data_IF_365363638700
#
_entry.id   IF_365363638700
#
_cell.length_a   1.000
_cell.length_b   1.000
_cell.length_c   1.000
_cell.angle_alpha   90.00
_cell.angle_beta   90.00
_cell.angle_gamma   90.00
#
_symmetry.space_group_name_H-M   'P 1'
#
loop_
_entity.id
_entity.type
_entity.pdbx_description
1 polymer ?
#
# COMPACT_ATOMS: atom_id res chain seq x y z
N UNK A 1 29.97 21.83 -3.02
CA UNK A 1 30.49 21.09 -4.56
C UNK A 1 29.93 19.49 -4.98
N UNK A 2 30.31 18.69 -4.01
CA UNK A 2 30.24 17.03 -3.70
C UNK A 2 28.73 17.04 -4.25
N UNK A 3 27.63 17.85 -3.15
CA UNK A 3 26.07 17.91 -2.63
C UNK A 3 25.27 18.37 -3.93
N UNK A 4 25.84 19.30 -4.66
CA UNK A 4 25.19 19.95 -5.67
C UNK A 4 25.91 18.66 -7.04
N UNK A 5 26.67 18.49 -7.12
CA UNK A 5 26.37 16.99 -8.58
C UNK A 5 25.72 16.24 -8.04
N UNK A 6 25.34 15.63 -6.74
CA UNK A 6 24.88 14.27 -6.95
C UNK A 6 23.46 15.00 -6.71
N UNK A 7 23.22 15.99 -6.73
CA UNK A 7 21.33 16.57 -6.70
C UNK A 7 21.44 17.01 -8.21
N UNK A 8 22.34 17.55 -8.83
CA UNK A 8 21.92 18.10 -10.36
C UNK A 8 21.09 17.36 -11.00
N UNK A 9 21.37 15.59 -11.27
CA UNK A 9 20.23 15.41 -12.08
C UNK A 9 18.54 15.10 -11.91
N UNK A 10 18.53 15.13 -10.24
CA UNK A 10 17.34 15.21 -9.58
C UNK A 10 16.60 16.81 -9.77
N UNK A 11 17.47 17.67 -9.43
CA UNK A 11 17.34 19.43 -9.63
C UNK A 11 16.97 19.75 -11.16
N UNK A 12 17.71 18.52 -11.92
CA UNK A 12 17.22 19.16 -13.25
C UNK A 12 15.78 18.09 -13.35
N UNK A 13 15.73 17.12 -12.95
CA UNK A 13 14.41 16.43 -13.60
C UNK A 13 13.17 17.00 -12.79
N UNK A 14 13.04 17.72 -11.81
CA UNK A 14 12.18 18.71 -11.48
C UNK A 14 12.07 19.62 -11.46
N UNK A 15 12.80 20.83 -12.48
CA UNK A 15 13.23 21.57 -12.97
C UNK A 15 11.97 21.70 -14.37
N UNK A 16 12.18 20.23 -15.19
CA UNK A 16 11.47 19.83 -16.39
C UNK A 16 10.17 19.36 -15.84
N UNK A 17 9.76 19.09 -14.58
CA UNK A 17 8.43 18.09 -13.99
C UNK A 17 8.33 19.06 -12.78
N UNK A 18 7.88 20.26 -13.02
CA UNK A 18 7.64 20.95 -11.63
C UNK A 18 6.49 20.86 -10.74
N UNK A 19 5.08 19.90 -11.53
CA UNK A 19 4.11 19.29 -11.02
C UNK A 19 4.56 17.95 -10.48
N UNK A 20 6.21 17.35 -10.00
CA UNK A 20 6.18 16.28 -9.30
C UNK A 20 6.89 16.85 -7.95
N UNK A 21 6.95 18.21 -7.61
CA UNK A 21 7.48 18.52 -6.24
C UNK A 21 6.04 18.88 -5.50
N UNK A 22 4.92 19.40 -5.88
CA UNK A 22 3.61 19.30 -5.85
C UNK A 22 2.93 18.34 -5.97
N UNK A 23 2.67 17.26 -6.72
CA UNK A 23 1.84 16.13 -6.52
C UNK A 23 1.67 15.02 -5.47
N UNK A 24 3.20 14.84 -4.62
CA UNK A 24 2.29 13.93 -3.34
C UNK A 24 2.60 14.89 -2.08
N UNK A 25 2.67 16.62 -2.42
CA UNK A 25 2.92 17.47 -1.24
C UNK A 25 1.25 17.97 -1.35
N UNK A 26 0.57 17.81 -1.83
CA UNK A 26 -0.85 18.16 -1.99
C UNK A 26 -1.95 16.92 -1.17
N UNK A 27 -1.57 15.67 -1.94
CA UNK A 27 -2.63 14.32 -0.97
C UNK A 27 -2.40 14.64 0.24
N UNK A 28 -1.53 14.93 0.92
CA UNK A 28 -1.27 14.86 2.29
C UNK A 28 -1.57 15.78 3.00
N UNK A 29 -1.97 17.04 2.35
CA UNK A 29 -1.94 18.46 2.66
C UNK A 29 -2.89 18.66 4.18
N UNK A 30 -3.05 19.10 5.70
CA UNK A 30 -4.19 19.17 5.78
C UNK A 30 -5.10 20.18 5.46
N UNK A 31 -4.28 21.31 3.82
CA UNK A 31 -5.95 22.07 3.88
C UNK A 31 -6.11 21.46 2.35
N UNK A 32 -5.87 20.59 1.82
CA UNK A 32 -6.35 19.67 0.58
C UNK A 32 -7.08 17.78 1.38
N UNK A 33 -6.95 17.95 2.59
CA UNK A 33 -7.27 16.64 3.35
C UNK A 33 -8.72 16.65 2.68
N UNK A 34 -9.31 14.96 2.37
CA UNK A 34 -10.89 14.82 2.34
C UNK A 34 -11.38 14.65 3.94
N UNK A 35 -12.69 14.57 4.22
CA UNK A 35 -13.10 14.23 5.54
C UNK A 35 -13.27 13.13 5.84
N UNK A 36 -12.60 12.18 4.93
CA UNK A 36 -12.68 10.90 5.04
C UNK A 36 -11.28 10.81 5.46
N UNK A 37 -10.07 11.52 4.89
CA UNK A 37 -8.67 11.25 5.33
C UNK A 37 -8.56 12.33 6.67
N UNK A 38 -9.13 12.91 6.65
CA UNK A 38 -8.90 14.25 8.06
C UNK A 38 -10.28 14.98 8.37
N UNK A 39 -10.72 14.66 9.55
CA UNK A 39 -12.26 15.08 10.34
C UNK A 39 -11.41 16.34 10.27
N UNK A 40 -12.61 17.91 9.91
CA UNK A 40 -12.89 18.83 10.90
C UNK A 40 -11.61 19.66 9.93
N UNK A 41 -12.19 21.42 9.96
CA UNK A 41 -10.85 22.46 9.28
C UNK A 41 -9.81 22.49 9.72
N UNK A 42 -8.88 23.11 8.46
CA UNK A 42 -7.72 22.79 8.84
C UNK A 42 -7.21 23.37 10.03
N UNK A 43 -7.08 24.49 11.04
CA UNK A 43 -6.83 25.25 12.13
C UNK A 43 -7.58 23.86 13.26
N UNK A 44 -8.13 23.58 13.30
CA UNK A 44 -8.58 22.01 14.13
C UNK A 44 -7.50 20.68 13.83
N UNK A 45 -7.49 20.33 12.88
CA UNK A 45 -6.76 19.50 11.98
C UNK A 45 -5.24 19.75 12.18
N UNK A 46 -4.60 21.22 12.06
CA UNK A 46 -3.45 21.31 13.10
C UNK A 46 -3.25 21.38 14.49
N UNK A 47 -4.13 22.19 15.02
CA UNK A 47 -4.19 21.68 16.77
C UNK A 47 -4.06 20.22 17.19
N UNK A 48 -4.58 19.24 16.56
CA UNK A 48 -5.35 18.07 16.17
C UNK A 48 -3.52 17.26 16.17
N UNK A 49 -3.01 17.71 14.78
CA UNK A 49 -1.80 17.46 14.67
C UNK A 49 -0.30 17.58 15.94
N UNK A 50 -0.49 18.95 16.03
CA UNK A 50 0.29 19.45 17.77
C UNK A 50 0.04 17.80 18.28
N UNK A 51 -0.89 18.10 18.88
CA UNK A 51 -1.66 17.01 20.36
C UNK A 51 -1.06 15.73 19.90
N UNK A 52 -0.75 15.25 18.60
CA UNK A 52 -0.71 14.02 18.29
C UNK A 52 0.88 13.66 18.29
N UNK A 53 1.51 14.87 17.74
CA UNK A 53 2.82 15.12 17.45
C UNK A 53 3.29 14.79 19.09
N UNK A 54 2.87 15.36 20.28
CA UNK A 54 3.34 15.95 21.05
C UNK A 54 2.94 14.79 22.04
N UNK A 55 2.07 13.64 22.07
CA UNK A 55 1.78 12.54 22.31
C UNK A 55 2.67 11.78 21.92
N UNK A 56 2.66 11.97 20.79
CA UNK A 56 4.28 10.96 19.74
C UNK A 56 4.85 10.57 20.94
N UNK A 57 5.85 11.61 21.67
CA UNK A 57 6.91 11.39 22.29
C UNK A 57 6.49 10.72 23.59
N UNK A 58 5.47 10.45 23.81
CA UNK A 58 5.45 9.56 25.46
C UNK A 58 3.69 8.84 25.58
N UNK A 59 2.77 8.86 24.84
CA UNK A 59 1.99 7.66 24.75
C UNK A 59 1.41 7.24 23.57
N UNK A 60 1.37 7.83 21.93
CA UNK A 60 0.92 7.65 21.22
C UNK A 60 2.08 7.65 20.17
N UNK A 61 2.04 7.04 19.18
CA UNK A 61 2.95 6.66 17.95
C UNK A 61 2.21 7.07 16.56
N UNK A 62 2.84 6.79 15.48
CA UNK A 62 2.74 6.65 13.89
C UNK A 62 1.83 5.14 14.11
N UNK A 63 0.95 5.19 13.33
CA UNK A 63 -0.19 4.35 12.89
C UNK A 63 0.71 3.66 11.88
N UNK A 64 1.54 3.59 10.88
CA UNK A 64 1.94 3.60 9.22
C UNK A 64 2.73 2.26 10.44
N UNK A 65 2.34 0.90 10.00
CA UNK A 65 3.12 -0.28 10.47
C UNK A 65 4.68 -0.32 9.55
N UNK A 66 4.78 0.10 8.58
CA UNK A 66 6.02 0.03 7.84
C UNK A 66 6.93 0.86 8.70
N UNK A 67 6.80 2.08 9.55
CA UNK A 67 7.71 2.93 10.17
C UNK A 67 7.74 2.66 11.58
N UNK A 68 7.05 1.49 12.21
CA UNK A 68 7.07 1.40 13.66
C UNK A 68 5.73 0.31 13.95
N UNK A 69 6.22 -0.23 15.25
CA UNK A 69 5.08 -0.57 15.61
C UNK A 69 3.62 0.18 15.99
N UNK A 70 2.68 0.39 15.44
CA UNK A 70 1.61 1.49 15.83
C UNK A 70 1.25 1.68 17.10
N UNK A 71 1.12 3.38 17.28
CA UNK A 71 0.89 3.52 18.37
C UNK A 71 2.03 3.56 19.84
N UNK A 72 2.99 2.52 18.89
CA UNK A 72 4.15 3.24 19.77
C UNK A 72 5.09 4.20 19.92
N UNK A 73 5.18 5.27 20.93
CA UNK A 73 5.34 6.28 20.37
C UNK A 73 6.68 5.98 20.97
N UNK A 74 7.57 7.14 20.37
CA UNK A 74 9.14 7.22 19.98
C UNK A 74 10.21 7.05 21.63
N UNK A 75 9.49 7.28 22.55
CA UNK A 75 10.53 7.39 23.53
C UNK A 75 9.67 5.98 24.09
N UNK A 76 10.79 5.42 25.45
CA UNK A 76 10.40 4.25 26.32
C UNK A 76 10.32 5.73 27.40
N UNK A 77 10.00 5.34 28.70
CA UNK A 77 9.83 5.85 29.81
C UNK A 77 11.21 6.83 30.36
N UNK A 78 12.25 6.23 29.89
CA UNK A 78 13.73 6.03 30.46
C UNK A 78 14.19 7.72 29.30
N UNK A 79 13.39 7.29 28.17
CA UNK A 79 14.58 8.40 27.29
C UNK A 79 13.16 9.47 27.41
N UNK A 80 12.01 9.20 27.63
CA UNK A 80 10.80 10.20 27.72
C UNK A 80 11.24 11.24 28.80
N UNK A 81 11.44 11.01 30.41
CA UNK A 81 12.35 11.75 30.96
C UNK A 81 13.55 12.42 30.97
N UNK A 82 14.45 11.87 30.30
CA UNK A 82 15.62 12.45 29.72
C UNK A 82 15.35 13.52 28.71
N UNK A 83 14.26 13.51 27.98
CA UNK A 83 13.85 14.06 27.03
C UNK A 83 13.14 15.59 27.43
N UNK A 84 12.09 15.24 28.40
CA UNK A 84 11.88 15.94 29.28
C UNK A 84 12.33 17.12 30.20
N UNK A 85 13.60 16.65 30.91
CA UNK A 85 14.41 17.49 31.23
C UNK A 85 15.72 18.35 30.60
N UNK A 86 15.73 17.77 29.15
CA UNK A 86 16.29 18.65 28.31
C UNK A 86 15.46 19.82 27.94
N UNK A 87 14.22 19.67 28.08
CA UNK A 87 13.20 20.50 27.04
C UNK A 87 12.90 21.33 28.36
N UNK A 88 12.63 21.56 29.50
CA UNK A 88 13.20 21.97 31.29
C UNK A 88 13.86 22.89 31.00
N UNK A 89 15.31 22.25 30.95
CA UNK A 89 16.58 23.21 30.41
C UNK A 89 16.55 24.43 29.60
N UNK A 90 16.57 23.60 27.95
CA UNK A 90 16.23 24.56 26.90
C UNK A 90 15.51 25.91 27.44
N UNK A 91 14.21 25.43 27.56
CA UNK A 91 13.29 26.24 28.52
C UNK A 91 13.84 27.82 29.16
N UNK A 92 14.25 26.90 30.36
CA UNK A 92 14.78 27.83 31.66
C UNK A 92 15.97 28.55 31.00
N UNK A 93 16.62 28.25 30.07
CA UNK A 93 18.21 29.07 29.24
C UNK A 93 17.52 29.40 28.13
N UNK A 94 15.96 29.64 27.94
CA UNK A 94 15.60 30.76 26.54
C UNK A 94 16.53 32.12 25.94
N UNK A 95 16.99 32.13 27.16
CA UNK A 95 17.54 33.97 26.38
C UNK A 95 19.44 33.38 25.95
N UNK A 96 19.76 32.11 26.17
CA UNK A 96 21.04 31.72 25.41
C UNK A 96 20.38 31.55 24.01
N UNK A 97 21.70 32.05 22.95
CA UNK A 97 20.95 31.76 21.63
C UNK A 97 21.28 29.82 21.03
N UNK A 98 21.96 29.71 21.93
CA UNK A 98 21.87 28.16 21.23
C UNK A 98 20.51 27.25 21.74
N UNK A 99 20.03 27.55 22.90
CA UNK A 99 19.18 26.84 23.13
C UNK A 99 17.45 27.56 22.31
N UNK A 100 17.67 28.64 22.02
CA UNK A 100 17.09 28.94 20.80
C UNK A 100 16.84 28.36 19.86
N UNK A 101 17.84 28.31 19.16
CA UNK A 101 18.40 27.23 18.20
C UNK A 101 17.72 25.90 18.51
N UNK A 102 18.36 25.21 19.04
CA UNK A 102 17.52 23.77 19.37
C UNK A 102 15.87 23.86 19.44
N UNK A 103 15.10 24.96 20.21
CA UNK A 103 13.88 24.82 20.16
C UNK A 103 13.05 25.67 18.73
N UNK A 104 14.36 26.45 18.03
CA UNK A 104 13.73 26.82 16.55
C UNK A 104 13.87 25.17 15.60
N UNK A 105 14.80 24.45 15.76
CA UNK A 105 14.87 23.15 15.03
C UNK A 105 13.72 22.39 15.02
N UNK A 106 13.17 22.25 16.06
CA UNK A 106 12.25 21.33 16.89
C UNK A 106 10.94 22.02 16.02
N UNK A 107 10.51 22.69 16.31
CA UNK A 107 9.58 23.54 15.44
C UNK A 107 9.65 23.69 14.03
N UNK A 108 10.85 24.11 13.79
CA UNK A 108 10.80 23.84 11.94
C UNK A 108 10.77 22.49 11.45
N UNK A 109 11.14 21.91 12.08
CA UNK A 109 11.23 20.30 11.51
C UNK A 109 10.04 19.74 12.10
N UNK A 110 9.15 19.64 12.84
CA UNK A 110 7.97 19.51 12.85
C UNK A 110 6.65 20.19 11.99
N UNK A 111 7.12 21.33 11.36
CA UNK A 111 6.24 21.43 10.45
C UNK A 111 5.64 20.18 9.43
N UNK A 112 6.76 19.84 9.15
CA UNK A 112 6.42 18.86 7.90
C UNK A 112 5.21 18.10 8.33
N UNK A 113 5.01 17.36 9.62
CA UNK A 113 4.16 16.57 10.06
C UNK A 113 3.25 17.42 10.43
N UNK A 114 3.14 18.57 11.03
CA UNK A 114 2.13 19.43 11.27
C UNK A 114 1.23 20.02 10.28
N UNK A 115 1.59 19.91 9.18
CA UNK A 115 1.05 20.23 7.99
C UNK A 115 0.02 19.07 6.90
N UNK A 116 0.86 17.93 7.22
CA UNK A 116 0.15 16.47 7.04
C UNK A 116 -0.79 15.70 7.51
N UNK A 117 -1.48 15.21 7.01
CA UNK A 117 -2.23 13.89 7.06
C UNK A 117 -1.57 12.37 7.98
N UNK A 118 -2.50 12.17 9.57
CA UNK A 118 -1.69 10.97 9.77
C UNK A 118 -0.01 11.30 10.88
N UNK A 119 -0.89 12.65 11.39
CA UNK A 119 0.21 13.29 12.52
C UNK A 119 0.08 12.21 14.07
N UNK A 120 1.13 11.69 14.45
CA UNK A 120 2.63 11.76 14.07
C UNK A 120 2.99 10.84 13.18
N UNK A 121 3.87 11.63 11.49
CA UNK A 121 4.54 10.73 11.00
C UNK A 121 5.98 10.39 10.84
N UNK A 122 6.86 9.12 11.46
CA UNK A 122 7.83 9.17 12.02
C UNK A 122 8.77 9.78 10.17
N UNK A 123 8.84 9.46 8.88
CA UNK A 123 9.60 9.71 8.12
C UNK A 123 9.57 11.68 7.94
N UNK A 124 8.47 11.81 8.52
CA UNK A 124 8.07 13.53 8.47
C UNK A 124 8.33 13.88 9.65
N UNK A 125 9.56 14.16 10.37
CA UNK A 125 9.90 14.16 11.66
C UNK A 125 11.82 13.59 11.90
N UNK A 126 11.75 12.94 11.01
CA UNK A 126 13.25 12.47 10.66
C UNK A 126 14.26 13.61 11.13
N UNK A 127 13.90 14.86 10.19
CA UNK A 127 14.54 15.83 10.61
C UNK A 127 14.69 16.58 11.80
N UNK A 128 13.52 16.25 12.93
CA UNK A 128 13.95 16.70 14.60
C UNK A 128 15.14 15.45 15.55
N UNK A 129 15.34 14.84 14.52
CA UNK A 129 16.38 13.82 15.47
C UNK A 129 17.82 14.29 16.10
N UNK A 130 18.62 15.54 15.21
CA UNK A 130 19.33 15.94 15.81
C UNK A 130 19.02 16.80 16.93
N UNK A 131 17.64 17.26 16.88
CA UNK A 131 17.58 18.30 17.83
C UNK A 131 17.02 17.46 19.30
N UNK A 132 16.61 16.23 18.90
CA UNK A 132 15.98 15.74 20.10
C UNK A 132 17.34 14.94 20.60
N UNK A 133 18.61 14.58 20.13
CA UNK A 133 19.68 14.02 20.78
C UNK A 133 19.99 14.84 21.39
N UNK A 134 20.15 16.32 21.08
CA UNK A 134 20.90 17.14 22.06
C UNK A 134 19.97 17.72 23.44
N UNK A 135 18.35 17.35 22.63
CA UNK A 135 17.91 17.37 24.59
C UNK A 135 17.88 16.20 25.20
N UNK A 136 18.05 14.96 25.08
CA UNK A 136 18.24 14.05 25.31
C UNK A 136 19.90 14.53 26.11
N UNK A 137 20.96 14.97 25.55
CA UNK A 137 22.25 15.06 25.87
C UNK A 137 21.90 16.02 27.47
N UNK A 138 21.44 17.30 27.01
CA UNK A 138 20.57 17.92 27.80
C UNK A 138 20.30 17.32 29.49
N UNK A 139 18.89 16.98 29.23
CA UNK A 139 18.56 16.15 30.29
C UNK A 139 19.67 14.90 31.04
N UNK A 140 20.31 14.37 30.14
CA UNK A 140 21.29 13.15 30.80
C UNK A 140 22.52 14.16 31.44
N UNK A 141 22.94 15.62 30.85
CA UNK A 141 23.73 16.35 32.08
C UNK A 141 23.20 16.66 33.11
N UNK A 142 21.94 17.09 33.53
CA UNK A 142 21.28 17.69 34.66
C UNK A 142 20.93 16.37 35.45
N UNK A 143 20.86 15.25 35.01
CA UNK A 143 20.94 14.14 35.78
C UNK A 143 22.12 13.80 36.46
N UNK A 144 23.19 13.31 35.12
CA UNK A 144 24.74 13.19 36.09
C UNK A 144 24.74 14.45 36.54
N UNK A 145 25.24 15.37 36.88
CA UNK A 145 25.42 16.53 37.70
C UNK A 145 24.50 16.24 39.08
N UNK A 146 23.18 15.96 39.34
CA UNK A 146 22.67 15.41 40.20
C UNK A 146 23.41 14.45 41.14
N UNK A 147 23.19 13.06 40.42
CA UNK A 147 24.23 12.38 40.53
C UNK A 147 25.30 12.56 41.19
N UNK A 148 26.23 13.33 40.61
CA UNK A 148 27.47 13.94 40.88
C UNK A 148 28.11 14.64 42.53
N UNK A 149 26.48 14.37 43.44
CA UNK A 149 26.43 14.82 44.90
C UNK A 149 27.07 13.38 45.36
N UNK A 150 26.88 12.60 44.87
CA UNK A 150 27.10 11.27 45.49
C UNK A 150 27.81 10.18 45.41
N UNK A 151 28.53 10.49 43.99
CA UNK A 151 29.59 9.54 42.85
C UNK A 151 30.16 10.17 42.38
N UNK A 152 31.63 9.79 41.75
CA UNK A 152 32.06 10.77 40.70
C UNK A 152 31.32 10.67 39.20
N UNK A 153 31.21 11.94 38.74
CA UNK A 153 30.73 12.21 37.64
C UNK A 153 31.19 11.11 36.14
N UNK A 154 31.96 10.56 36.22
CA UNK A 154 32.31 9.50 35.27
C UNK A 154 31.67 8.40 35.60
N UNK A 155 31.33 7.83 36.98
CA UNK A 155 30.86 6.87 37.07
C UNK A 155 29.57 6.89 36.84
N UNK A 156 28.78 8.18 37.14
CA UNK A 156 27.37 8.59 37.12
C UNK A 156 26.81 8.57 35.95
N UNK A 157 28.24 9.08 34.97
CA UNK A 157 27.54 8.82 33.58
C UNK A 157 27.46 7.35 32.87
N UNK A 158 28.68 6.94 32.95
CA UNK A 158 28.71 5.41 32.82
C UNK A 158 27.79 5.13 33.03
N UNK A 159 27.08 4.84 34.42
CA UNK A 159 25.81 4.12 34.92
C UNK A 159 24.74 4.51 34.38
N UNK A 160 24.63 6.13 33.97
CA UNK A 160 23.47 6.00 33.17
C UNK A 160 23.21 5.23 31.70
N UNK A 161 24.57 5.65 31.32
CA UNK A 161 24.76 5.47 29.74
C UNK A 161 24.48 3.64 30.02
N UNK A 162 25.11 3.06 30.91
CA UNK A 162 24.69 1.79 30.86
C UNK A 162 23.03 1.55 30.89
N UNK A 163 22.30 2.08 31.70
CA UNK A 163 21.32 2.11 32.31
C UNK A 163 20.37 2.32 30.72
N UNK A 164 20.38 3.11 29.94
CA UNK A 164 19.97 3.90 29.07
C UNK A 164 19.99 2.59 27.98
N UNK A 165 21.29 1.62 27.71
CA UNK A 165 21.72 0.68 26.65
C UNK A 165 20.70 -0.81 27.23
N UNK A 166 20.64 -1.01 28.16
CA UNK A 166 20.10 -1.56 29.02
C UNK A 166 18.66 -1.76 28.93
N UNK A 167 18.02 -0.80 29.53
CA UNK A 167 16.95 -0.42 29.37
C UNK A 167 16.07 -0.35 28.07
N UNK A 168 16.62 0.59 27.73
CA UNK A 168 15.90 1.09 26.46
C UNK A 168 16.36 0.20 25.07
N UNK A 169 17.73 -0.05 25.21
CA UNK A 169 17.89 -1.35 24.18
C UNK A 169 17.33 -2.33 24.09
N UNK A 170 17.18 -2.90 25.28
CA UNK A 170 16.09 -4.25 25.67
C UNK A 170 14.72 -3.69 24.63
N UNK A 171 14.09 -3.24 25.62
CA UNK A 171 12.93 -2.75 25.12
C UNK A 171 12.88 -2.82 23.87
N UNK A 172 13.71 -1.88 22.98
CA UNK A 172 13.61 -1.92 21.38
C UNK A 172 13.88 -2.92 20.57
N UNK A 173 14.66 -3.73 21.03
CA UNK A 173 15.03 -5.03 20.70
C UNK A 173 13.60 -5.99 21.11
N UNK A 174 13.18 -6.15 22.13
CA UNK A 174 12.26 -6.63 22.04
C UNK A 174 11.27 -6.26 20.90
N UNK A 175 10.77 -5.12 21.24
CA UNK A 175 9.67 -4.05 20.48
C UNK A 175 9.84 -4.86 19.28
N UNK A 176 10.79 -4.54 18.45
CA UNK A 176 11.72 -4.95 16.69
C UNK A 176 11.81 -5.95 16.90
N UNK A 177 12.50 -6.74 17.35
CA UNK A 177 13.06 -8.18 16.82
C UNK A 177 11.50 -9.35 17.27
N UNK A 178 10.51 -8.83 18.00
CA UNK A 178 9.56 -9.66 18.67
C UNK A 178 8.77 -9.28 18.11
N UNK A 179 7.64 -8.01 18.36
CA UNK A 179 6.51 -7.88 17.97
C UNK A 179 6.35 -7.38 16.71
N UNK A 180 6.95 -6.42 16.08
CA UNK A 180 6.69 -5.66 14.88
C UNK A 180 7.15 -6.79 14.00
N UNK A 181 8.57 -7.47 14.28
CA UNK A 181 8.46 -8.53 13.37
C UNK A 181 7.56 -9.77 13.12
N UNK A 182 6.74 -10.54 14.34
CA UNK A 182 5.65 -10.91 14.48
C UNK A 182 4.30 -10.69 14.09
N UNK A 183 4.08 -9.39 14.00
CA UNK A 183 2.98 -8.57 13.53
C UNK A 183 2.60 -9.13 12.06
N UNK A 184 1.06 -9.91 12.21
CA UNK A 184 0.62 -10.35 11.04
C UNK A 184 0.45 -9.62 9.79
N UNK A 185 0.37 -7.85 9.88
CA UNK A 185 0.11 -7.69 9.22
C UNK A 185 1.31 -6.72 7.89
N UNK A 186 2.24 -7.37 8.68
CA UNK A 186 3.66 -6.36 8.13
C UNK A 186 3.89 -6.95 7.36
N UNK A 187 3.82 -7.97 6.72
CA UNK A 187 4.12 -8.38 5.32
C UNK A 187 3.23 -7.92 4.07
N UNK A 188 1.94 -7.82 4.84
CA UNK A 188 0.87 -7.02 4.12
C UNK A 188 1.36 -5.45 3.81
N UNK A 189 2.16 -4.71 5.07
CA UNK A 189 1.83 -3.82 4.52
C UNK A 189 3.44 -3.19 4.05
N UNK A 190 3.83 -4.35 3.69
CA UNK A 190 5.35 -4.08 2.48
C UNK A 190 4.93 -4.71 1.73
N UNK A 191 3.86 -5.06 1.04
CA UNK A 191 3.44 -5.21 -0.26
C UNK A 191 3.92 -6.98 -0.48
N UNK A 192 4.21 -7.88 0.89
CA UNK A 192 4.94 -9.12 0.53
C UNK A 192 4.38 -10.14 -0.78
N UNK A 193 3.08 -9.92 -0.83
CA UNK A 193 1.89 -11.23 -1.80
C UNK A 193 2.70 -10.37 -3.31
N UNK A 194 2.88 -9.35 -3.39
CA UNK A 194 3.10 -8.85 -5.04
C UNK A 194 4.69 -9.35 -4.89
N UNK A 195 5.66 -8.67 -3.47
CA UNK A 195 6.90 -9.77 -4.25
C UNK A 195 6.99 -10.40 -4.36
N UNK A 196 6.20 -11.54 -3.38
CA UNK A 196 6.35 -12.75 -3.77
C UNK A 196 6.30 -13.65 -4.96
N UNK A 197 5.09 -13.27 -6.01
CA UNK A 197 4.49 -13.40 -6.91
C UNK A 197 5.60 -13.39 -8.24
N UNK A 198 5.86 -11.57 -8.23
CA UNK A 198 7.22 -11.11 -9.09
C UNK A 198 8.48 -11.85 -8.84
N UNK A 199 8.88 -11.98 -7.96
CA UNK A 199 10.11 -13.69 -7.87
C UNK A 199 9.52 -14.62 -8.21
N UNK A 200 8.73 -15.00 -8.17
CA UNK A 200 8.17 -16.81 -8.39
C UNK A 200 8.38 -16.73 -10.00
N UNK A 201 7.72 -15.55 -11.05
CA UNK A 201 7.55 -15.23 -12.35
C UNK A 201 8.93 -15.11 -12.63
N UNK A 202 9.41 -14.19 -12.10
CA UNK A 202 11.21 -14.25 -12.59
C UNK A 202 12.24 -14.99 -13.19
N UNK A 203 11.62 -15.88 -12.08
CA UNK A 203 12.23 -17.09 -11.68
C UNK A 203 11.89 -18.19 -12.58
N UNK A 204 10.76 -18.07 -12.54
CA UNK A 204 10.15 -18.67 -14.01
C UNK A 204 10.35 -18.33 -15.54
N UNK A 205 10.93 -17.07 -15.19
CA UNK A 205 10.90 -16.25 -16.99
C UNK A 205 11.74 -16.91 -17.84
N UNK A 206 13.40 -17.35 -17.50
CA UNK A 206 13.37 -18.77 -18.53
C UNK A 206 13.19 -19.83 -19.23
N UNK A 207 11.82 -19.70 -18.55
CA UNK A 207 10.93 -21.23 -18.81
C UNK A 207 9.92 -20.48 -19.71
N UNK A 208 9.39 -19.72 -19.61
CA UNK A 208 8.57 -18.80 -20.09
C UNK A 208 8.58 -18.46 -21.46
N UNK A 209 10.29 -17.66 -22.15
CA UNK A 209 10.63 -17.79 -22.80
C UNK A 209 11.22 -18.76 -23.75
N UNK A 210 11.17 -20.14 -23.70
CA UNK A 210 11.49 -21.39 -24.13
C UNK A 210 10.11 -21.85 -24.56
N UNK A 211 9.32 -22.53 -23.52
CA UNK A 211 8.13 -23.12 -24.04
C UNK A 211 7.28 -22.96 -22.75
N UNK A 212 7.08 -21.90 -21.66
CA UNK A 212 6.60 -22.15 -20.79
C UNK A 212 5.29 -21.07 -20.66
N UNK A 213 4.22 -21.82 -19.68
CA UNK A 213 3.28 -20.27 -19.75
C UNK A 213 2.51 -20.33 -18.74
N UNK A 214 2.35 -19.25 -17.98
CA UNK A 214 1.97 -18.80 -16.95
C UNK A 214 0.78 -17.64 -16.77
N UNK A 215 -0.05 -18.47 -16.00
CA UNK A 215 -1.26 -17.73 -15.57
C UNK A 215 -1.05 -17.20 -14.44
N UNK A 216 -1.30 -15.44 -14.53
CA UNK A 216 -0.95 -14.95 -13.13
C UNK A 216 -2.50 -14.29 -12.92
N UNK A 217 -2.76 -14.18 -11.40
CA UNK A 217 -4.06 -13.50 -11.42
C UNK A 217 -4.02 -11.83 -11.76
N UNK A 218 -4.96 -11.65 -11.91
CA UNK A 218 -5.20 -9.95 -12.16
C UNK A 218 -4.63 -9.06 -11.10
N UNK A 219 -5.18 -9.16 -9.85
CA UNK A 219 -4.42 -8.90 -8.68
C UNK A 219 -3.21 -8.89 -8.29
N UNK A 220 -2.01 -10.11 -8.70
CA UNK A 220 -0.74 -10.24 -8.98
C UNK A 220 -0.34 -9.58 -10.07
N UNK A 221 -0.63 -9.39 -10.82
CA UNK A 221 -0.35 -9.19 -12.55
C UNK A 221 -0.22 -7.54 -12.50
N UNK A 222 -1.18 -7.20 -12.24
CA UNK A 222 -1.15 -5.84 -11.57
C UNK A 222 -0.48 -4.83 -10.47
N UNK A 223 0.91 -5.04 -10.07
CA UNK A 223 1.90 -4.37 -9.57
C UNK A 223 3.27 -4.20 -10.39
N UNK A 224 3.56 -3.11 -9.52
CA UNK A 224 4.96 -2.38 -9.62
C UNK A 224 6.07 -3.36 -9.46
N UNK A 225 5.82 -4.23 -8.67
CA UNK A 225 6.60 -5.65 -8.59
C UNK A 225 7.07 -6.31 -9.68
N UNK A 226 5.64 -7.22 -10.13
CA UNK A 226 5.77 -7.89 -10.77
C UNK A 226 5.66 -7.16 -12.60
N UNK A 227 5.97 -5.75 -12.97
CA UNK A 227 6.21 -5.14 -14.01
C UNK A 227 7.97 -5.25 -14.12
N UNK A 228 8.39 -4.66 -13.12
CA UNK A 228 9.74 -4.82 -12.61
C UNK A 228 10.57 -6.19 -13.19
N UNK A 229 10.01 -6.96 -12.57
CA UNK A 229 9.89 -8.65 -12.47
C UNK A 229 10.17 -9.38 -14.05
N UNK A 230 8.94 -8.48 -14.88
CA UNK A 230 8.81 -9.06 -16.23
C UNK A 230 9.53 -8.41 -17.52
N UNK A 231 9.42 -7.08 -16.78
CA UNK A 231 9.95 -5.92 -17.62
C UNK A 231 9.03 -5.69 -18.61
N UNK A 232 8.98 -4.63 -19.77
CA UNK A 232 8.10 -4.04 -20.80
C UNK A 232 7.01 -5.71 -21.32
N UNK A 233 6.54 -6.07 -20.91
CA UNK A 233 6.02 -7.15 -21.41
C UNK A 233 4.78 -6.48 -22.12
N UNK A 234 4.89 -6.73 -24.33
CA UNK A 234 3.51 -6.23 -24.37
C UNK A 234 2.05 -7.13 -24.20
N UNK A 235 0.87 -6.07 -23.71
CA UNK A 235 -0.51 -6.36 -23.56
C UNK A 235 -0.42 -6.79 -25.32
N UNK A 236 -1.76 -8.02 -25.28
CA UNK A 236 -2.06 -8.65 -26.32
C UNK A 236 -3.17 -9.41 -26.22
N UNK A 237 -4.31 -8.49 -26.04
CA UNK A 237 -5.77 -9.07 -25.96
C UNK A 237 -6.27 -9.20 -26.94
N UNK A 238 -6.55 -10.81 -26.66
CA UNK A 238 -7.63 -11.76 -27.96
C UNK A 238 -8.85 -10.58 -28.83
N UNK A 239 -9.26 -10.94 -29.97
CA UNK A 239 -10.73 -10.76 -30.05
C UNK A 239 -11.48 -11.61 -29.24
N UNK A 240 -12.84 -10.93 -28.67
CA UNK A 240 -13.43 -11.20 -27.84
C UNK A 240 -13.93 -12.53 -28.12
N UNK A 241 -13.72 -13.61 -27.30
CA UNK A 241 -14.59 -15.16 -27.57
C UNK A 241 -13.11 -15.92 -27.97
N UNK A 242 -12.05 -15.60 -28.51
CA UNK A 242 -11.46 -16.15 -29.44
C UNK A 242 -10.42 -17.19 -28.46
N UNK A 243 -10.32 -18.33 -28.90
CA UNK A 243 -9.68 -19.43 -28.09
C UNK A 243 -8.52 -19.16 -27.81
N UNK A 244 -7.99 -19.24 -26.86
CA UNK A 244 -6.65 -18.71 -26.25
C UNK A 244 -4.97 -20.21 -27.02
N UNK A 245 -4.67 -19.71 -27.50
CA UNK A 245 -3.62 -19.93 -28.38
C UNK A 245 -2.53 -20.19 -27.18
N UNK A 246 -3.07 -21.69 -26.91
CA UNK A 246 -2.46 -22.35 -25.54
C UNK A 246 -1.39 -23.85 -26.35
N UNK A 247 0.16 -23.45 -26.23
CA UNK A 247 0.84 -24.86 -26.38
C UNK A 247 0.63 -25.72 -25.73
N UNK A 248 -0.06 -27.08 -26.40
CA UNK A 248 -0.12 -28.45 -25.96
C UNK A 248 1.14 -28.77 -25.16
N UNK A 249 2.24 -29.35 -25.77
CA UNK A 249 3.35 -29.08 -25.29
C UNK A 249 3.88 -28.59 -23.88
N UNK A 250 3.73 -27.44 -23.99
CA UNK A 250 4.00 -26.28 -22.61
C UNK A 250 3.77 -26.61 -21.49
N UNK A 251 4.81 -26.57 -20.52
CA UNK A 251 4.43 -26.92 -19.03
C UNK A 251 3.40 -25.29 -19.08
N UNK A 252 2.31 -25.71 -18.16
CA UNK A 252 1.53 -24.58 -17.77
C UNK A 252 1.36 -24.19 -16.35
N UNK A 253 1.97 -23.03 -16.07
CA UNK A 253 1.82 -22.92 -14.51
C UNK A 253 0.57 -21.66 -14.33
N UNK A 254 0.34 -21.56 -12.74
CA UNK A 254 -0.51 -20.89 -12.26
C UNK A 254 -0.34 -20.35 -11.03
N UNK A 255 -0.32 -19.21 -11.20
CA UNK A 255 -0.09 -17.98 -10.20
C UNK A 255 -1.16 -17.13 -9.90
N UNK A 256 -1.22 -17.35 -8.23
CA UNK A 256 -2.61 -16.76 -7.75
C UNK A 256 -2.53 -16.89 -6.09
N UNK A 257 -3.22 -16.05 -5.69
CA UNK A 257 -3.24 -15.49 -4.26
C UNK A 257 -3.85 -16.63 -3.51
N UNK A 258 -3.58 -16.83 -2.00
CA UNK A 258 -4.09 -17.97 -1.48
C UNK A 258 -5.32 -17.96 -0.99
N UNK A 259 -6.28 -17.07 -0.94
CA UNK A 259 -7.36 -16.78 -1.18
C UNK A 259 -7.90 -16.15 -2.31
N UNK A 260 -7.85 -16.71 -3.51
CA UNK A 260 -8.55 -15.53 -5.13
C UNK A 260 -9.16 -14.67 -4.40
N UNK A 261 -9.36 -13.58 -5.16
CA UNK A 261 -10.43 -12.06 -5.06
C UNK A 261 -11.67 -12.62 -5.92
N UNK A 262 -12.94 -11.94 -5.29
CA UNK A 262 -13.71 -12.17 -6.44
C UNK A 262 -13.29 -11.34 -8.49
N UNK A 263 -13.00 -10.73 -7.91
CA UNK A 263 -12.50 -11.09 -9.72
C UNK A 263 -11.36 -12.13 -9.92
N UNK A 264 -11.41 -12.98 -10.53
CA UNK A 264 -11.13 -14.53 -10.81
C UNK A 264 -10.80 -14.04 -12.27
N UNK A 265 -10.53 -12.84 -12.48
CA UNK A 265 -9.32 -12.74 -13.77
C UNK A 265 -8.11 -13.21 -13.80
N UNK A 266 -7.45 -13.88 -14.93
CA UNK A 266 -5.97 -13.71 -15.15
C UNK A 266 -5.12 -13.20 -16.01
N UNK A 267 -3.90 -12.88 -16.40
CA UNK A 267 -3.22 -13.07 -17.83
C UNK A 267 -2.54 -13.97 -17.85
N UNK A 268 -2.20 -14.33 -19.23
CA UNK A 268 -1.49 -15.33 -19.46
C UNK A 268 -0.22 -14.54 -19.84
N UNK A 269 1.21 -15.10 -19.35
CA UNK A 269 2.15 -14.87 -20.03
C UNK A 269 2.74 -16.21 -21.00
N UNK A 270 2.67 -16.15 -22.10
CA UNK A 270 3.04 -17.09 -23.06
C UNK A 270 3.86 -16.20 -24.29
N UNK A 271 4.92 -17.50 -24.64
CA UNK A 271 5.79 -16.62 -25.71
C UNK A 271 5.22 -16.46 -27.00
N UNK A 272 4.84 -15.53 -27.60
CA UNK A 272 4.46 -15.18 -29.12
C UNK A 272 5.71 -14.83 -30.06
N UNK A 273 5.89 -15.68 -31.54
CA UNK A 273 7.32 -15.42 -31.93
C UNK A 273 8.45 -15.31 -31.12
N UNK A 274 8.90 -14.16 -30.62
CA UNK A 274 10.23 -13.94 -30.01
C UNK A 274 9.99 -13.00 -28.45
N UNK A 275 9.22 -12.82 -28.52
CA UNK A 275 8.41 -11.70 -27.53
C UNK A 275 7.56 -12.27 -26.48
N UNK A 276 7.24 -12.27 -24.89
CA UNK A 276 6.90 -12.77 -23.83
C UNK A 276 5.68 -11.80 -24.27
N UNK A 277 4.42 -11.88 -24.47
CA UNK A 277 3.23 -11.21 -24.47
C UNK A 277 2.03 -11.49 -23.48
N UNK A 278 1.51 -10.51 -22.62
CA UNK A 278 0.50 -10.59 -21.93
C UNK A 278 -0.83 -10.52 -22.01
N UNK A 279 -1.75 -11.95 -22.15
CA UNK A 279 -3.28 -12.08 -22.86
C UNK A 279 -4.46 -11.84 -21.37
N UNK A 280 -5.18 -11.00 -21.52
CA UNK A 280 -6.19 -11.41 -20.53
C UNK A 280 -7.16 -12.37 -20.69
N UNK A 281 -7.60 -13.51 -19.56
CA UNK A 281 -8.17 -14.55 -19.71
C UNK A 281 -9.52 -14.01 -18.78
N UNK A 282 -10.13 -14.45 -18.73
CA UNK A 282 -11.76 -14.21 -17.98
C UNK A 282 -12.57 -15.94 -17.70
N UNK A 283 -12.59 -16.25 -16.43
CA UNK A 283 -13.11 -17.20 -16.12
C UNK A 283 -13.92 -17.91 -16.99
N UNK A 284 -14.71 -18.65 -17.30
CA UNK A 284 -15.74 -19.62 -17.72
C UNK A 284 -17.10 -18.74 -17.06
N UNK A 285 -18.14 -17.72 -17.51
CA UNK A 285 -18.87 -17.45 -16.93
C UNK A 285 -20.20 -18.12 -16.53
N UNK A 286 -20.26 -19.44 -16.92
CA UNK A 286 -20.94 -20.66 -16.78
C UNK A 286 -21.09 -20.95 -15.57
N UNK A 287 -20.31 -21.16 -14.69
CA UNK A 287 -19.75 -21.72 -13.52
C UNK A 287 -19.00 -21.51 -12.79
N UNK A 288 -19.13 -20.69 -11.56
CA UNK A 288 -18.62 -19.93 -10.70
C UNK A 288 -18.07 -21.02 -10.09
N UNK A 289 -18.72 -22.65 -10.08
CA UNK A 289 -17.76 -23.73 -9.25
C UNK A 289 -16.66 -24.01 -10.13
N UNK A 290 -16.26 -23.76 -11.41
CA UNK A 290 -14.79 -24.24 -12.25
C UNK A 290 -14.14 -22.87 -13.00
N UNK A 291 -13.43 -22.18 -11.80
CA UNK A 291 -12.30 -21.44 -11.89
C UNK A 291 -11.08 -21.54 -11.74
N UNK A 292 -10.42 -21.36 -12.85
CA UNK A 292 -8.67 -21.83 -12.90
C UNK A 292 -8.15 -21.33 -11.40
N UNK A 293 -8.24 -20.22 -11.39
CA UNK A 293 -7.64 -19.76 -10.30
C UNK A 293 -8.00 -20.02 -8.66
N UNK A 294 -9.26 -20.29 -8.47
CA UNK A 294 -9.97 -21.44 -7.34
C UNK A 294 -9.61 -23.01 -7.74
N UNK A 295 -9.42 -23.55 -8.18
CA UNK A 295 -9.49 -24.71 -8.30
C UNK A 295 -7.83 -24.99 -8.33
N UNK A 296 -7.10 -24.31 -8.94
CA UNK A 296 -5.16 -23.90 -8.68
C UNK A 296 -4.79 -23.92 -7.06
N UNK A 297 -5.74 -22.69 -6.78
CA UNK A 297 -5.50 -22.17 -5.86
C UNK A 297 -6.24 -23.66 -3.88
N UNK A 298 -6.87 -24.32 -4.79
CA UNK A 298 -7.46 -25.16 -3.47
C UNK A 298 -6.79 -26.95 -4.14
N UNK A 299 -5.90 -26.95 -4.94
CA UNK A 299 -4.93 -27.80 -6.03
C UNK A 299 -4.73 -28.54 -4.86
N UNK A 300 -4.33 -29.46 -4.64
CA UNK A 300 -3.10 -31.02 -3.76
C UNK A 300 -2.05 -31.01 -4.25
N UNK A 301 -1.66 -30.62 -5.80
CA UNK A 301 -0.40 -30.71 -6.43
C UNK A 301 0.38 -28.85 -6.22
N UNK A 302 -1.00 -27.87 -5.72
CA UNK A 302 -0.39 -26.57 -5.34
C UNK A 302 0.73 -26.39 -4.66
N UNK A 303 1.57 -25.71 -4.48
CA UNK A 303 2.98 -25.30 -4.04
C UNK A 303 2.29 -23.72 -3.04
N UNK A 304 2.79 -23.48 -1.67
CA UNK A 304 2.39 -22.55 -1.05
C UNK A 304 4.12 -21.82 -1.08
N UNK A 305 3.83 -20.17 -2.01
CA UNK A 305 5.59 -19.67 -1.73
C UNK A 305 5.30 -18.70 -0.72
N UNK A 306 6.54 -18.63 -0.05
CA UNK A 306 6.51 -17.94 1.43
C UNK A 306 7.71 -17.45 1.42
N UNK A 307 7.79 -16.25 1.96
CA UNK A 307 9.08 -15.76 2.68
C UNK A 307 9.84 -16.19 3.79
N UNK A 308 11.32 -16.60 3.19
CA UNK A 308 12.18 -17.63 3.71
C UNK A 308 11.69 -17.38 5.92
N UNK A 309 11.86 -16.33 5.95
CA UNK A 309 11.37 -15.28 7.28
C UNK A 309 10.01 -16.04 7.89
N UNK A 310 9.20 -16.96 7.24
CA UNK A 310 7.93 -17.11 7.56
C UNK A 310 7.36 -16.77 8.93
N UNK A 311 6.10 -15.51 8.69
CA UNK A 311 5.18 -15.79 9.75
C UNK A 311 3.85 -16.81 9.68
N UNK A 312 3.17 -17.17 10.08
CA UNK A 312 1.78 -18.03 9.95
C UNK A 312 1.14 -17.48 9.15
N UNK A 313 0.72 -15.74 9.34
CA UNK A 313 -0.20 -14.97 9.30
C UNK A 313 0.35 -14.24 7.90
N UNK A 314 1.52 -14.37 7.46
CA UNK A 314 1.70 -13.51 6.37
C UNK A 314 1.01 -13.69 4.46
N UNK A 315 0.85 -12.84 4.02
CA UNK A 315 0.56 -13.47 2.57
C UNK A 315 1.47 -14.50 2.14
N UNK A 316 1.08 -15.08 0.88
CA UNK A 316 1.27 -16.50 0.94
C UNK A 316 0.60 -15.92 -0.94
N UNK A 317 1.89 -17.01 -1.77
CA UNK A 317 1.00 -17.14 -3.44
C UNK A 317 1.12 -18.68 -3.30
N UNK A 318 0.43 -18.86 -4.29
CA UNK A 318 -0.02 -20.14 -4.41
C UNK A 318 0.52 -20.40 -6.45
N UNK A 319 1.49 -21.34 -6.35
CA UNK A 319 1.80 -21.90 -7.78
C UNK A 319 1.62 -23.20 -7.81
N UNK A 320 0.89 -23.66 -8.86
CA UNK A 320 0.46 -24.78 -8.92
C UNK A 320 0.39 -24.96 -10.59
N UNK A 321 1.22 -26.54 -10.87
CA UNK A 321 1.19 -26.79 -12.04
C UNK A 321 -0.14 -28.04 -12.58
N UNK A 322 -0.76 -27.45 -13.27
CA UNK A 322 -2.23 -28.58 -12.89
C UNK A 322 -2.01 -29.52 -14.03
N UNK A 323 -2.42 -30.59 -13.50
CA UNK A 323 -2.27 -31.98 -15.02
C UNK A 323 -3.63 -31.91 -15.88
N UNK A 324 -2.76 -31.11 -16.86
CA UNK A 324 -3.92 -30.92 -18.27
C UNK A 324 -5.32 -30.84 -17.78
N UNK A 325 -5.97 -29.75 -16.53
CA UNK A 325 -7.27 -29.15 -16.28
C UNK A 325 -7.58 -28.12 -17.40
N UNK A 326 -6.44 -28.20 -18.80
CA UNK A 326 -6.87 -26.29 -18.50
C UNK A 326 -8.21 -26.49 -19.09
N UNK A 327 -9.03 -25.83 -17.80
CA UNK A 327 -10.30 -25.24 -18.02
C UNK A 327 -10.22 -24.80 -19.86
N UNK A 328 -11.58 -24.62 -20.38
CA UNK A 328 -11.88 -24.08 -21.38
C UNK A 328 -11.49 -22.47 -21.60
N UNK A 329 -9.91 -21.97 -21.52
CA UNK A 329 -9.86 -20.17 -21.37
C UNK A 329 -10.46 -19.88 -22.82
N UNK A 330 -11.04 -18.57 -22.66
CA UNK A 330 -11.21 -17.56 -23.57
C UNK A 330 -10.87 -16.59 -23.02
N UNK A 331 -10.78 -15.77 -24.51
CA UNK A 331 -10.02 -14.64 -24.19
C UNK A 331 -11.94 -13.22 -23.57
N UNK A 332 -11.44 -12.56 -22.96
CA UNK A 332 -12.45 -11.82 -22.04
C UNK A 332 -13.36 -11.44 -22.90
N UNK A 333 -14.65 -11.63 -22.68
CA UNK A 333 -16.11 -11.42 -23.41
C UNK A 333 -16.75 -10.33 -22.59
N UNK A 334 -16.84 -9.11 -23.39
CA UNK A 334 -17.87 -7.84 -22.85
C UNK A 334 -19.23 -7.87 -22.98
N UNK A 335 -19.78 -8.33 -22.19
CA UNK A 335 -21.50 -8.48 -21.77
C UNK A 335 -22.10 -7.14 -23.05
N UNK A 336 -21.49 -6.10 -22.39
CA UNK A 336 -21.87 -4.81 -23.32
C UNK A 336 -21.17 -4.23 -23.72
N UNK A 337 -20.73 -4.22 -24.92
CA UNK A 337 -19.46 -3.39 -25.68
C UNK A 337 -20.28 -2.37 -25.83
N UNK A 338 -19.27 -0.85 -25.66
CA UNK A 338 -19.38 0.33 -25.99
C UNK A 338 -17.94 0.61 -27.01
N UNK A 339 -19.16 2.09 -27.20
CA UNK A 339 -17.92 3.10 -28.34
C UNK A 339 -18.11 4.38 -27.90
N UNK A 340 -17.59 4.42 -26.67
CA UNK A 340 -17.91 5.93 -25.71
C UNK A 340 -16.15 6.19 -26.10
N UNK A 341 -15.79 7.68 -26.54
CA UNK A 341 -14.59 8.43 -26.11
C UNK A 341 -15.08 9.65 -25.62
N UNK A 342 -14.08 9.80 -24.79
CA UNK A 342 -13.82 11.18 -24.00
C UNK A 342 -12.88 11.96 -24.82
N UNK A 343 -13.32 13.41 -24.42
CA UNK A 343 -12.24 14.50 -24.88
C UNK A 343 -11.06 14.48 -23.96
N UNK A 344 -10.76 13.84 -23.54
CA UNK A 344 -9.18 13.61 -22.78
C UNK A 344 -8.66 12.10 -22.94
N UNK A 345 -9.03 11.65 -24.37
CA UNK A 345 -8.63 10.63 -24.99
C UNK A 345 -8.63 9.39 -23.77
N UNK A 346 -9.91 9.03 -23.08
CA UNK A 346 -10.57 8.15 -22.34
C UNK A 346 -11.07 7.28 -23.58
N UNK A 347 -11.84 6.04 -23.76
CA UNK A 347 -12.01 5.32 -24.17
C UNK A 347 -13.20 4.69 -22.88
N UNK A 348 -14.38 4.41 -23.07
CA UNK A 348 -15.05 3.44 -22.63
C UNK A 348 -15.75 2.35 -23.65
N UNK A 349 -14.78 0.99 -23.33
CA UNK A 349 -15.27 0.29 -24.72
C UNK A 349 -16.30 -0.83 -24.46
N UNK A 350 -16.48 -0.79 -22.82
CA UNK A 350 -17.58 -1.78 -22.58
C UNK A 350 -18.11 -1.59 -20.99
N UNK A 351 -18.61 -2.61 -20.79
CA UNK A 351 -19.55 -2.66 -19.29
C UNK A 351 -20.15 -4.36 -19.41
N UNK A 352 -19.95 -4.94 -17.76
CA UNK A 352 -20.42 -6.26 -17.57
C UNK A 352 -21.28 -5.79 -16.02
N UNK A 353 -22.16 -6.51 -15.89
CA UNK A 353 -22.88 -6.48 -14.46
C UNK A 353 -22.99 -8.02 -14.03
N UNK A 354 -22.81 -8.24 -12.58
CA UNK A 354 -22.89 -9.90 -12.63
C UNK A 354 -24.10 -10.15 -11.96
N UNK A 355 -24.95 -8.94 -12.13
CA UNK A 355 -26.37 -9.54 -12.05
C UNK A 355 -27.29 -8.19 -12.60
N UNK A 356 -28.42 -8.24 -13.85
CA UNK A 356 -28.91 -7.96 -14.21
C UNK A 356 -30.40 -7.85 -13.87
N UNK A 357 -30.80 -8.21 -12.95
CA UNK A 357 -31.75 -9.00 -12.54
C UNK A 357 -32.03 -9.07 -10.71
N UNK A 358 -33.23 -8.30 -10.42
CA UNK A 358 -32.96 -8.59 -8.95
C UNK A 358 -34.43 -9.39 -8.68
N UNK A 359 -34.47 -10.74 -7.98
CA UNK A 359 -35.97 -11.75 -8.16
C UNK A 359 -35.97 -10.72 -6.64
N UNK A 360 -37.79 -10.88 -6.39
CA UNK A 360 -37.99 -11.23 -5.15
C UNK A 360 -37.72 -11.63 -4.42
N UNK A 361 -37.00 -11.55 -2.81
CA UNK A 361 -36.85 -12.80 -2.76
C UNK A 361 -35.43 -13.67 -2.29
N UNK A 362 -34.79 -12.66 -3.14
CA UNK A 362 -32.96 -13.11 -3.72
C UNK A 362 -32.31 -12.10 -2.48
N UNK A 363 -31.78 -12.29 -1.87
CA UNK A 363 -30.87 -11.66 -0.77
C UNK A 363 -29.57 -10.94 -1.74
N UNK A 364 -29.10 -10.74 -3.09
CA UNK A 364 -28.26 -9.74 -3.60
C UNK A 364 -28.57 -8.35 -3.39
N UNK A 365 -27.84 -7.76 -1.90
CA UNK A 365 -27.49 -6.83 -1.82
C UNK A 365 -26.57 -5.98 -2.57
N UNK A 366 -25.92 -6.46 -3.19
CA UNK A 366 -24.84 -5.87 -3.68
C UNK A 366 -24.80 -6.61 -5.21
N UNK A 367 -24.30 -5.29 -6.29
CA UNK A 367 -23.78 -5.04 -7.33
C UNK A 367 -22.60 -4.88 -8.17
N UNK A 368 -22.17 -5.86 -8.41
CA UNK A 368 -20.41 -6.11 -9.00
C UNK A 368 -20.70 -4.88 -10.25
N UNK A 369 -20.59 -3.62 -10.84
CA UNK A 369 -20.21 -2.92 -12.14
C UNK A 369 -18.74 -3.26 -12.52
N UNK A 370 -18.41 -3.97 -14.11
CA UNK A 370 -17.03 -3.98 -13.86
C UNK A 370 -17.25 -3.05 -15.66
N UNK A 371 -16.13 -2.09 -15.63
CA UNK A 371 -16.24 -1.47 -16.52
C UNK A 371 -15.03 -1.17 -17.22
N UNK A 372 -14.68 -1.04 -18.58
CA UNK A 372 -13.60 -1.18 -19.46
C UNK A 372 -13.20 -0.59 -20.16
N UNK A 373 -11.93 -0.25 -19.82
CA UNK A 373 -11.35 1.55 -20.31
C UNK A 373 -9.97 1.07 -20.71
N UNK A 374 -10.20 2.28 -22.27
CA UNK A 374 -8.80 2.44 -23.02
C UNK A 374 -8.07 3.48 -23.14
N UNK A 375 -7.06 3.78 -22.97
CA UNK A 375 -6.22 4.90 -23.48
C UNK A 375 -6.12 4.79 -24.81
N UNK A 376 -6.44 6.16 -26.04
CA UNK A 376 -6.40 6.50 -27.24
C UNK A 376 -4.88 6.73 -27.56
N UNK A 377 -4.23 5.78 -28.01
CA UNK A 377 -2.94 6.58 -28.38
C UNK A 377 -2.83 8.27 -29.22
N UNK A 378 -3.35 8.66 -29.72
CA UNK A 378 -3.72 9.66 -30.61
C UNK A 378 -3.92 11.27 -29.57
N UNK A 379 -3.99 10.77 -28.47
CA UNK A 379 -4.18 12.07 -26.93
C UNK A 379 -3.26 12.11 -26.09
N UNK A 380 -2.71 12.65 -25.55
CA UNK A 380 -1.86 12.85 -24.40
C UNK A 380 -2.68 12.56 -23.47
N UNK A 381 -2.05 11.23 -22.65
CA UNK A 381 -2.17 10.78 -21.41
C UNK A 381 -3.13 11.83 -20.25
N UNK A 382 -4.47 11.36 -19.99
CA UNK A 382 -4.76 12.41 -18.49
C UNK A 382 -4.15 12.51 -17.43
N UNK A 383 -4.03 13.58 -16.58
CA UNK A 383 -3.44 13.36 -14.99
C UNK A 383 -4.71 12.69 -14.27
N UNK A 384 -3.94 11.35 -13.59
CA UNK A 384 -5.18 10.72 -12.77
C UNK A 384 -5.91 11.35 -11.84
N UNK A 385 -5.59 12.37 -11.76
CA UNK A 385 -6.63 13.29 -10.69
C UNK A 385 -7.57 14.44 -10.99
N UNK A 386 -7.74 14.08 -12.54
CA UNK A 386 -8.33 14.77 -13.30
C UNK A 386 -9.44 13.79 -13.86
N UNK A 387 -9.54 12.51 -13.59
CA UNK A 387 -10.26 11.44 -14.08
C UNK A 387 -10.52 10.60 -13.29
N UNK A 388 -11.79 10.88 -12.17
CA UNK A 388 -12.33 10.67 -11.60
C UNK A 388 -13.60 9.53 -12.88
N UNK A 389 -14.54 8.69 -12.39
CA UNK A 389 -15.69 7.50 -12.94
C UNK A 389 -16.33 7.95 -11.83
N UNK A 390 -17.41 7.84 -12.28
CA UNK A 390 -18.60 8.32 -11.14
C UNK A 390 -19.50 7.18 -11.37
N UNK A 391 -20.27 5.96 -10.43
CA UNK A 391 -20.89 4.99 -11.10
C UNK A 391 -22.15 5.06 -9.91
N UNK A 392 -23.40 5.25 -10.58
CA UNK A 392 -24.82 5.27 -9.18
C UNK A 392 -25.47 4.50 -9.54
N UNK A 393 -25.90 3.56 -8.36
CA UNK A 393 -26.69 2.69 -8.68
C UNK A 393 -28.08 3.26 -7.81
N UNK A 394 -29.46 3.34 -8.46
CA UNK A 394 -30.41 3.99 -8.36
C UNK A 394 -31.62 3.58 -8.26
N UNK A 395 -32.56 3.53 -7.24
CA UNK A 395 -33.66 2.24 -6.72
C UNK A 395 -34.81 3.22 -6.06
N UNK A 396 -35.61 3.86 -6.60
CA UNK A 396 -37.14 4.31 -5.96
C UNK A 396 -36.12 6.02 -5.74
N UNK A 397 -36.39 6.02 -4.43
CA UNK A 397 -36.00 7.90 -3.87
C UNK A 397 -34.62 7.69 -3.43
N UNK A 398 -33.80 6.36 -3.60
CA UNK A 398 -32.74 6.24 -2.81
C UNK A 398 -31.56 6.32 -4.11
N UNK A 399 -30.19 6.63 -3.72
CA UNK A 399 -29.11 5.86 -4.53
C UNK A 399 -27.82 5.21 -3.50
N UNK A 400 -27.20 4.61 -4.56
CA UNK A 400 -25.50 4.07 -4.17
C UNK A 400 -24.66 4.27 -5.10
N UNK A 401 -23.88 5.17 -4.18
CA UNK A 401 -22.60 5.77 -5.31
C UNK A 401 -20.99 4.79 -4.84
N UNK A 402 -20.08 4.89 -5.77
CA UNK A 402 -18.70 4.62 -5.94
C UNK A 402 -18.20 5.70 -6.77
N UNK A 403 -17.46 6.54 -6.08
CA UNK A 403 -16.45 7.74 -6.82
C UNK A 403 -14.94 7.99 -6.75
N UNK A 404 -14.17 7.36 -7.47
CA UNK A 404 -13.06 6.80 -7.31
C UNK A 404 -12.41 7.12 -8.68
N UNK A 405 -11.01 7.21 -8.69
CA UNK A 405 -9.73 6.90 -10.00
C UNK A 405 -10.28 5.63 -10.52
N UNK A 406 -10.34 5.27 -11.85
CA UNK A 406 -10.66 4.17 -12.78
C UNK A 406 -9.46 3.04 -12.45
N UNK A 407 -9.65 2.04 -12.44
CA UNK A 407 -8.35 0.95 -13.00
C UNK A 407 -8.41 0.05 -11.76
N UNK A 408 -8.98 -0.04 -10.48
CA UNK A 408 -9.15 -0.62 -9.34
C UNK A 408 -7.92 -1.05 -8.91
N UNK A 409 -6.82 0.36 -8.67
CA UNK A 409 -5.58 -0.22 -7.98
C UNK A 409 -4.43 0.46 -9.14
N UNK A 410 -4.99 -0.01 -9.95
CA UNK A 410 -4.11 -0.08 -11.55
C UNK A 410 -4.00 1.50 -12.24
N UNK A 411 -2.44 2.39 -11.70
CA UNK A 411 -2.62 3.74 -11.46
C UNK A 411 -2.52 4.31 -13.37
N UNK A 412 -3.45 4.94 -13.76
CA UNK A 412 -3.23 5.47 -15.16
C UNK A 412 -2.19 5.36 -15.68
N UNK A 413 -0.91 6.20 -15.04
CA UNK A 413 0.46 6.35 -15.42
C UNK A 413 1.23 4.75 -16.01
N UNK A 414 0.57 4.09 -15.49
CA UNK A 414 1.01 2.53 -15.92
C UNK A 414 0.19 2.01 -17.12
N UNK A 415 -0.71 2.44 -17.34
CA UNK A 415 -1.96 1.66 -18.52
C UNK A 415 -0.90 2.52 -19.98
N UNK A 416 -0.81 1.02 -20.50
CA UNK A 416 -0.21 1.32 -22.32
C UNK A 416 -1.01 1.66 -23.45
N UNK A 417 -0.86 2.61 -24.27
CA UNK A 417 -1.38 2.57 -25.18
C UNK A 417 -1.94 1.37 -25.79
N UNK A 418 -3.47 1.59 -26.06
CA UNK A 418 -4.37 -0.05 -26.91
C UNK A 418 -4.98 -0.54 -25.60
N UNK A 419 -4.32 -0.92 -24.16
CA UNK A 419 -4.46 -1.99 -23.25
C UNK A 419 -6.11 -1.44 -22.39
N UNK A 420 -6.64 -2.44 -22.59
CA UNK A 420 -7.69 -2.66 -21.80
C UNK A 420 -7.98 -2.68 -20.77
N UNK A 421 -8.04 -1.85 -19.13
CA UNK A 421 -8.53 -1.74 -17.91
C UNK A 421 -9.47 -2.12 -17.46
N UNK A 422 -9.71 -2.97 -16.41
CA UNK A 422 -11.11 -2.92 -15.89
C UNK A 422 -10.90 -2.20 -14.65
N UNK A 423 -12.36 -1.58 -14.29
CA UNK A 423 -12.56 -1.15 -13.00
C UNK A 423 -13.85 -1.40 -12.57
N UNK A 424 -13.64 -2.02 -10.99
CA UNK A 424 -14.73 -2.74 -10.35
C UNK A 424 -15.35 -1.93 -9.32
N UNK A 425 -16.41 -1.77 -9.68
CA UNK A 425 -17.40 -0.90 -8.60
C UNK A 425 -18.41 -2.18 -7.84
N UNK A 426 -18.72 -2.00 -6.67
CA UNK A 426 -19.37 -2.84 -5.72
C UNK A 426 -20.64 -1.59 -5.77
N UNK A 427 -21.47 -2.06 -5.65
CA UNK A 427 -22.54 -1.14 -5.22
C UNK A 427 -23.89 -1.62 -4.67
N UNK A 428 -24.21 -1.00 -3.28
CA UNK A 428 -25.14 -1.47 -2.91
C UNK A 428 -26.80 -0.82 -2.57
N UNK A 429 -27.65 -1.59 -2.30
CA UNK A 429 -29.66 -1.70 -2.85
C UNK A 429 -29.34 -0.92 -0.99
N UNK A 430 -29.30 -1.14 -0.33
CA UNK A 430 -29.33 -0.54 1.48
C UNK A 430 -27.95 -0.22 1.34
N UNK A 431 -28.03 0.87 2.07
CA UNK A 431 -27.07 1.98 2.97
C UNK A 431 -26.42 0.88 4.42
N UNK A 432 -26.14 -0.04 4.04
CA UNK A 432 -24.74 -0.55 4.63
C UNK A 432 -24.15 0.67 5.57
N UNK A 433 -24.64 0.68 6.76
CA UNK A 433 -23.22 1.52 7.21
C UNK A 433 -21.98 0.70 6.87
N UNK A 434 -20.98 1.45 6.28
CA UNK A 434 -19.80 0.54 5.91
C UNK A 434 -19.34 1.17 7.48
N UNK A 435 -19.42 0.39 8.70
CA UNK A 435 -18.14 0.08 9.71
C UNK A 435 -17.09 -0.70 9.18
N UNK A 436 -16.32 0.45 8.00
CA UNK A 436 -14.96 0.42 7.88
C UNK A 436 -14.55 1.04 9.43
N UNK A 437 -14.74 0.55 10.87
CA UNK A 437 -14.39 0.81 12.02
C UNK A 437 -12.87 -0.13 11.45
N UNK A 438 -11.80 0.84 11.73
CA UNK A 438 -10.60 0.52 11.83
C UNK A 438 -10.89 -0.13 13.38
N UNK A 439 -10.76 -1.55 13.78
CA UNK A 439 -10.70 -1.71 15.03
C UNK A 439 -10.00 -3.27 15.34
N UNK A 440 -8.53 -2.20 15.18
CA UNK A 440 -7.62 -3.15 15.61
C UNK A 440 -7.83 -3.40 17.20
N UNK A 441 -8.45 -4.00 17.59
CA UNK A 441 -8.67 -4.35 19.21
C UNK A 441 -9.15 -5.99 19.06
N UNK A 442 -7.78 -6.11 19.67
CA UNK A 442 -7.66 -7.88 19.78
C UNK A 442 -8.47 -7.75 20.97
N UNK A 443 -9.56 -8.88 20.99
CA UNK A 443 -10.11 -9.56 22.41
C UNK A 443 -9.83 -11.47 21.44
N UNK A 444 -9.22 -11.63 22.31
CA UNK A 444 -9.15 -12.99 22.69
C UNK A 444 -10.21 -12.77 23.51
N UNK A 445 -10.95 -14.11 23.27
CA UNK A 445 -12.18 -14.67 24.01
C UNK A 445 -11.59 -16.44 23.69
N UNK A 446 -10.53 -16.67 24.28
CA UNK A 446 -10.51 -18.37 24.65
C UNK A 446 -11.82 -19.34 25.50
N UNK A 447 -12.05 -20.28 25.27
CA UNK A 447 -12.58 -21.31 26.73
C UNK A 447 -13.99 -20.85 27.51
N UNK A 448 -14.78 -22.10 26.97
CA UNK A 448 -16.03 -22.47 28.03
C UNK A 448 -17.63 -22.07 27.77
N UNK A 449 -18.40 -23.13 27.43
CA UNK A 449 -18.76 -24.39 27.99
C UNK A 449 -19.53 -24.71 26.77
#
# INVERSE_FOLDING_TARGET
MVGVVCTAPLIYALAQNPDLLAARTGDVSIFRASQEQMIGVPDERFLRNVINLTRGFYDYGDLNLRHNLPEHPIHDLLTATLFTLGWLVALWRLREARMRLILLWVAVMALPTLLSTNAPHALRIVGMLPAIALLYALGSSLTVRAASRWIPANYAAAALLALVLVVSGTWTARDYFVYWARDPLLGAAFDLEAQLAAETVAGLRGKIDDEGEVAVSRKLYFTPQMRYATGTVRRHDLEQGAPVPLNQAARFHVLTELDPSVDLSAYLLHPVENEVVATWLDPPQTAADRSLLRESAQSADAVLIRSPLHQPNWPQVVLDEPDNARLPLRAFEMAYPLDVQFANGMELVGYALDTDRVNPGEASDAFLLSTFWRLNPEFPRPDENDFVAFAHLRFGNGQSQQNNAVGSGYPLPLWQPGEIVADHRLLFRAARRCAWQGNVRGRSLSTQR
#
